data_IF_379249427798
#
_entry.id   IF_379249427798
#
_cell.length_a   1.000
_cell.length_b   1.000
_cell.length_c   1.000
_cell.angle_alpha   90.00
_cell.angle_beta   90.00
_cell.angle_gamma   90.00
#
_symmetry.space_group_name_H-M   'P 1'
#
loop_
_entity.id
_entity.type
_entity.pdbx_description
1 polymer ?
#
# COMPACT_ATOMS: atom_id res chain seq x y z
N UNK A 1 5.89 8.24 28.35
CA UNK A 1 6.13 7.33 27.79
C UNK A 1 7.42 6.95 27.78
N UNK A 2 8.75 7.80 27.76
CA UNK A 2 10.15 7.54 28.39
C UNK A 2 9.57 7.16 29.89
N UNK A 3 9.35 7.00 31.27
CA UNK A 3 8.85 7.22 32.59
C UNK A 3 8.54 5.58 32.45
N UNK A 4 7.41 5.51 32.07
CA UNK A 4 6.90 4.11 31.60
C UNK A 4 7.24 2.68 31.15
N UNK A 5 7.74 3.45 30.42
CA UNK A 5 8.50 1.83 29.70
C UNK A 5 10.21 2.21 29.19
N UNK A 6 10.96 0.96 29.08
CA UNK A 6 12.37 1.48 29.00
C UNK A 6 12.74 1.59 27.66
N UNK A 7 13.72 2.27 27.21
CA UNK A 7 14.30 2.18 25.83
C UNK A 7 14.60 0.70 25.49
N UNK A 8 14.42 -0.15 24.34
CA UNK A 8 15.23 -1.28 24.51
C UNK A 8 16.76 -1.07 23.94
N UNK A 9 17.46 -1.75 25.08
CA UNK A 9 18.82 -2.02 24.78
C UNK A 9 19.01 -2.84 24.43
N UNK A 10 20.41 -2.70 23.21
CA UNK A 10 20.49 -3.58 22.68
C UNK A 10 22.06 -3.85 23.24
N UNK A 11 22.54 -4.97 22.37
CA UNK A 11 24.47 -5.23 22.44
C UNK A 11 25.20 -4.07 22.53
N UNK A 12 26.12 -4.03 23.20
CA UNK A 12 27.35 -2.92 22.85
C UNK A 12 27.76 -2.70 21.59
N UNK A 13 27.89 -1.04 21.05
CA UNK A 13 28.67 -1.23 19.43
C UNK A 13 29.38 -1.86 18.95
N UNK A 14 29.23 -2.72 18.05
CA UNK A 14 30.45 -3.39 17.69
C UNK A 14 30.43 -2.81 16.25
N UNK A 15 31.75 -2.55 15.58
CA UNK A 15 32.48 -2.55 14.07
C UNK A 15 32.12 -3.58 13.25
N UNK A 16 31.87 -4.43 13.56
CA UNK A 16 32.36 -5.94 13.04
C UNK A 16 30.53 -7.07 12.87
N UNK A 17 29.62 -6.44 13.68
CA UNK A 17 28.62 -7.22 13.96
C UNK A 17 27.40 -6.12 13.85
N UNK A 18 26.88 -6.40 13.12
CA UNK A 18 25.14 -5.58 13.06
C UNK A 18 24.04 -6.43 13.92
N UNK A 19 23.00 -5.90 14.77
CA UNK A 19 22.23 -6.20 15.45
C UNK A 19 21.04 -7.00 14.40
N UNK A 20 20.75 -7.86 14.85
CA UNK A 20 19.38 -8.54 14.26
C UNK A 20 18.26 -9.21 14.96
N UNK A 21 16.86 -8.14 14.79
CA UNK A 21 17.12 -7.19 13.66
C UNK A 21 17.45 -5.74 14.64
N UNK A 22 17.99 -5.40 12.86
CA UNK A 22 18.31 -3.97 13.40
C UNK A 22 17.16 -2.73 12.71
N UNK A 23 16.73 -1.90 14.21
CA UNK A 23 15.27 -1.45 14.31
C UNK A 23 15.46 0.12 13.70
N UNK A 24 14.98 0.97 12.94
CA UNK A 24 15.09 2.34 13.14
C UNK A 24 14.84 2.27 14.24
N UNK A 25 14.66 4.18 14.84
CA UNK A 25 13.97 4.63 15.75
C UNK A 25 12.12 4.62 15.33
N UNK A 26 11.89 4.76 16.27
CA UNK A 26 10.27 3.83 16.40
C UNK A 26 9.79 4.73 15.14
N UNK A 27 9.78 6.13 14.88
CA UNK A 27 9.17 7.33 14.22
C UNK A 27 9.46 6.86 12.56
N UNK A 28 10.44 6.40 12.36
CA UNK A 28 10.89 5.83 11.15
C UNK A 28 10.59 4.20 11.12
N UNK A 29 10.46 3.21 12.15
CA UNK A 29 9.65 2.07 12.14
C UNK A 29 8.27 2.22 11.23
N UNK A 30 7.77 2.66 11.01
CA UNK A 30 6.44 2.51 9.74
C UNK A 30 7.31 2.36 8.69
N UNK A 31 8.07 3.14 8.03
CA UNK A 31 8.86 3.23 6.61
C UNK A 31 9.77 1.85 6.63
N UNK A 32 10.45 1.48 8.11
CA UNK A 32 11.39 0.25 7.71
C UNK A 32 10.35 -1.24 7.48
N UNK A 33 9.17 -0.96 8.24
CA UNK A 33 7.93 -1.69 7.68
C UNK A 33 7.21 -1.91 6.58
N UNK A 34 7.71 -0.93 5.99
CA UNK A 34 7.07 -1.01 4.36
C UNK A 34 8.03 -1.36 3.58
N UNK A 35 9.55 -1.42 3.77
CA UNK A 35 10.25 -2.13 3.16
C UNK A 35 9.60 -3.59 2.89
N UNK A 36 9.24 -4.73 4.15
CA UNK A 36 9.19 -5.43 3.79
C UNK A 36 7.65 -6.29 2.43
N UNK A 37 7.07 -4.78 2.15
CA UNK A 37 5.90 -5.02 1.49
C UNK A 37 6.75 -4.57 -0.20
N UNK A 38 7.02 -3.54 -0.10
CA UNK A 38 7.23 -2.57 -1.12
C UNK A 38 9.17 -1.91 -1.29
N UNK A 39 10.09 -2.18 -2.00
CA UNK A 39 11.34 -1.71 -2.62
C UNK A 39 11.55 -0.75 -2.04
N UNK A 40 13.25 -0.32 -1.70
CA UNK A 40 13.19 0.51 -0.83
C UNK A 40 12.89 1.93 -1.66
N UNK A 41 13.60 1.65 -2.74
CA UNK A 41 13.20 2.79 -3.69
C UNK A 41 11.55 3.43 -3.72
N UNK A 42 10.65 2.60 -3.67
CA UNK A 42 9.06 2.51 -3.57
C UNK A 42 8.55 3.30 -2.37
N UNK A 43 9.31 2.44 -1.28
CA UNK A 43 8.94 2.65 -0.04
C UNK A 43 9.79 4.26 0.42
N UNK A 44 11.21 4.35 -0.01
CA UNK A 44 11.99 5.26 1.15
C UNK A 44 11.82 6.97 0.16
N UNK A 45 11.38 6.89 -1.37
CA UNK A 45 10.89 7.81 -2.43
C UNK A 45 9.79 8.39 -3.07
N UNK A 46 9.54 7.32 -3.40
CA UNK A 46 8.46 8.04 -4.22
C UNK A 46 6.76 7.64 -3.01
N UNK A 47 6.67 6.54 -2.08
CA UNK A 47 5.28 7.07 -0.99
C UNK A 47 5.95 8.54 -0.24
N UNK A 48 7.15 8.55 0.04
CA UNK A 48 6.75 9.96 0.90
C UNK A 48 7.09 11.10 -0.21
N UNK A 49 7.36 11.71 -1.21
CA UNK A 49 6.90 12.10 -2.11
C UNK A 49 5.71 12.10 -2.66
N UNK A 50 4.68 11.18 -2.67
CA UNK A 50 2.98 11.19 -2.48
C UNK A 50 3.06 11.85 -1.82
N UNK A 51 3.55 11.96 -0.33
CA UNK A 51 2.57 11.94 0.51
C UNK A 51 2.39 13.84 0.49
N UNK A 52 4.09 14.05 0.36
CA UNK A 52 3.93 15.63 0.03
C UNK A 52 3.77 16.67 -1.07
N UNK A 53 3.44 15.81 -2.33
CA UNK A 53 2.29 16.55 -3.49
C UNK A 53 1.09 16.17 -3.36
N UNK A 54 0.93 15.42 -2.62
CA UNK A 54 -0.28 15.02 -2.00
C UNK A 54 -1.28 16.28 -1.24
N UNK A 55 0.05 16.78 -0.07
CA UNK A 55 -0.54 18.17 1.09
C UNK A 55 -0.59 19.07 -0.09
N UNK A 56 0.20 18.98 -0.87
CA UNK A 56 0.48 20.14 -1.61
C UNK A 56 -0.95 20.59 -3.10
N UNK A 57 -1.47 19.53 -3.42
CA UNK A 57 -2.92 18.99 -3.86
C UNK A 57 -3.97 19.39 -3.13
N UNK A 58 -4.23 19.59 -2.11
CA UNK A 58 -5.25 19.60 -1.28
C UNK A 58 -6.25 21.10 -1.77
N UNK A 59 -4.92 22.45 -1.59
CA UNK A 59 -6.21 23.51 -1.90
C UNK A 59 -6.73 23.28 -3.42
N UNK A 60 -6.44 22.10 -4.43
CA UNK A 60 -6.57 22.03 -5.61
C UNK A 60 -7.54 21.18 -6.05
N UNK A 61 -7.45 20.23 -4.87
CA UNK A 61 -8.87 19.35 -4.87
C UNK A 61 -9.77 19.83 -3.66
N UNK A 62 -9.74 20.60 -3.16
CA UNK A 62 -10.28 20.68 -2.16
C UNK A 62 -11.88 21.76 -2.53
N UNK A 63 -13.18 21.50 -2.51
CA UNK A 63 -13.76 22.07 -3.04
C UNK A 63 -14.53 22.60 -2.17
N UNK A 64 -14.58 22.42 -0.35
CA UNK A 64 -15.78 23.54 -0.19
C UNK A 64 -14.72 25.19 0.09
N UNK A 65 -15.90 25.43 0.16
CA UNK A 65 -16.11 27.10 0.33
C UNK A 65 -16.07 27.33 1.89
N UNK A 66 -16.58 26.24 2.57
CA UNK A 66 -17.36 26.93 4.36
C UNK A 66 -16.44 26.25 4.23
N UNK A 67 -15.67 27.22 5.65
CA UNK A 67 -14.41 26.68 6.28
C UNK A 67 -13.88 28.25 6.99
N UNK A 68 -14.16 28.12 8.15
CA UNK A 68 -13.10 29.38 8.74
C UNK A 68 -11.96 28.96 9.30
N UNK A 69 -11.75 27.83 9.30
CA UNK A 69 -10.54 27.28 9.96
C UNK A 69 -11.08 26.81 11.59
N UNK A 70 -12.10 26.33 11.34
CA UNK A 70 -12.45 25.25 12.73
C UNK A 70 -13.44 24.03 12.11
N UNK A 71 -12.92 22.62 12.86
CA UNK A 71 -13.55 21.30 12.52
C UNK A 71 -14.30 21.52 11.84
N UNK A 72 -14.89 21.23 10.22
CA UNK A 72 -16.53 20.96 10.03
C UNK A 72 -16.13 19.62 9.84
N UNK A 73 -15.90 18.54 10.27
CA UNK A 73 -16.44 17.67 10.68
C UNK A 73 -17.46 17.12 10.00
N UNK A 74 -18.64 17.96 10.10
CA UNK A 74 -19.64 17.33 9.17
C UNK A 74 -19.96 17.72 7.57
N UNK A 75 -18.97 18.50 7.12
CA UNK A 75 -18.71 19.04 5.67
C UNK A 75 -17.59 18.35 5.05
N UNK A 76 -16.70 17.61 5.72
CA UNK A 76 -15.43 16.98 5.36
C UNK A 76 -15.63 15.71 6.38
N UNK A 77 -16.14 15.06 6.60
CA UNK A 77 -16.17 13.72 6.56
C UNK A 77 -15.44 12.55 5.88
N UNK A 78 -15.54 12.65 4.52
CA UNK A 78 -14.75 11.71 3.75
C UNK A 78 -12.92 12.15 4.07
N UNK A 79 -12.72 13.70 3.81
CA UNK A 79 -11.40 13.64 4.38
C UNK A 79 -11.12 13.47 5.56
N UNK A 80 -11.64 13.61 6.73
CA UNK A 80 -11.71 13.48 8.08
C UNK A 80 -11.30 12.24 8.28
N UNK A 81 -12.31 11.35 7.58
CA UNK A 81 -12.19 9.45 8.07
C UNK A 81 -11.03 9.01 7.45
N UNK A 82 -10.19 9.62 5.99
CA UNK A 82 -9.34 8.73 5.06
C UNK A 82 -8.16 9.44 6.08
N UNK A 83 -8.36 10.60 6.72
CA UNK A 83 -7.16 10.88 7.36
C UNK A 83 -6.90 10.31 8.64
N UNK A 84 -7.90 9.69 9.42
CA UNK A 84 -8.11 8.70 10.81
C UNK A 84 -7.71 7.49 10.30
N UNK A 85 -8.36 7.03 9.07
CA UNK A 85 -7.98 5.64 8.48
C UNK A 85 -6.03 5.48 7.87
N UNK A 86 -5.78 6.34 7.61
CA UNK A 86 -4.43 6.52 6.87
C UNK A 86 -3.63 7.15 7.77
N UNK A 87 -3.62 7.71 8.91
CA UNK A 87 -2.67 8.16 9.76
C UNK A 87 -2.74 7.02 11.25
N UNK A 88 -3.96 7.03 11.72
CA UNK A 88 -4.01 6.60 13.10
C UNK A 88 -4.31 4.76 12.75
N UNK A 89 -4.93 4.84 11.75
CA UNK A 89 -4.87 2.85 11.84
C UNK A 89 -3.67 2.85 11.20
N UNK A 90 -3.47 3.24 9.73
CA UNK A 90 -2.81 2.34 9.28
C UNK A 90 -1.25 2.69 9.41
N UNK A 91 -0.97 4.06 9.69
CA UNK A 91 1.10 4.42 9.77
C UNK A 91 0.75 3.32 11.33
N UNK A 92 0.05 4.19 12.41
CA UNK A 92 0.37 3.76 13.42
C UNK A 92 0.24 2.38 13.62
N UNK A 93 -0.40 1.64 13.07
CA UNK A 93 -0.30 -0.09 12.90
C UNK A 93 1.63 -0.94 11.98
N UNK A 94 1.64 0.23 11.45
CA UNK A 94 2.76 -0.34 11.07
C UNK A 94 4.05 -0.23 12.21
N UNK A 95 3.88 0.86 12.65
CA UNK A 95 4.69 1.08 13.63
C UNK A 95 4.90 0.17 15.01
N UNK A 96 3.41 -0.22 14.90
CA UNK A 96 3.32 -1.45 16.12
C UNK A 96 3.56 -2.22 15.76
N UNK A 97 3.65 -2.93 14.39
CA UNK A 97 3.82 -4.14 14.25
C UNK A 97 5.76 -3.93 14.17
N UNK A 98 6.20 -3.24 12.91
CA UNK A 98 8.08 -3.35 13.65
C UNK A 98 8.23 -3.45 14.78
N UNK A 99 7.71 -2.12 15.87
CA UNK A 99 8.20 -2.28 17.23
C UNK A 99 7.70 -3.36 17.94
N UNK A 100 7.26 -3.92 17.78
CA UNK A 100 6.15 -5.48 18.46
C UNK A 100 6.56 -6.76 17.88
N UNK A 101 5.95 -6.83 16.89
CA UNK A 101 5.45 -8.15 16.32
C UNK A 101 6.92 -8.80 15.20
N UNK A 102 8.14 -7.82 15.23
CA UNK A 102 9.37 -8.00 14.34
C UNK A 102 10.27 -8.43 14.92
N UNK A 103 10.88 -9.52 15.75
CA UNK A 103 12.02 -10.37 15.70
C UNK A 103 13.55 -10.62 15.15
N UNK A 104 13.52 -11.52 15.04
CA UNK A 104 15.18 -11.86 14.53
C UNK A 104 14.79 -12.21 12.98
N UNK A 105 16.12 -11.14 12.05
CA UNK A 105 15.35 -11.55 10.42
C UNK A 105 14.39 -10.96 10.11
N UNK A 106 13.74 -10.20 10.92
CA UNK A 106 12.71 -9.33 10.23
C UNK A 106 11.27 -10.43 10.19
N UNK A 107 11.64 -11.23 11.55
CA UNK A 107 10.02 -12.15 11.17
C UNK A 107 8.70 -11.72 11.75
N UNK A 108 7.77 -12.16 11.68
CA UNK A 108 7.16 -12.31 13.09
C UNK A 108 7.60 -13.12 14.21
N UNK A 109 7.37 -12.33 15.80
CA UNK A 109 7.76 -13.19 16.42
C UNK A 109 6.97 -12.83 17.73
N UNK A 110 6.71 -14.39 18.24
CA UNK A 110 5.54 -14.19 19.67
C UNK A 110 6.10 -14.99 20.70
N UNK A 111 5.59 -15.05 21.70
CA UNK A 111 5.87 -16.03 23.01
C UNK A 111 5.53 -17.61 22.23
N UNK A 112 5.73 -17.98 20.93
CA UNK A 112 5.37 -19.35 20.73
C UNK A 112 7.50 -19.84 20.08
N UNK A 113 7.67 -18.73 20.14
CA UNK A 113 9.61 -18.79 19.74
C UNK A 113 10.69 -18.39 20.72
N UNK A 114 11.53 -18.48 20.90
CA UNK A 114 12.86 -18.03 21.72
C UNK A 114 13.61 -17.39 20.81
N UNK A 115 14.41 -15.99 21.25
CA UNK A 115 14.67 -15.09 20.72
C UNK A 115 16.21 -15.81 20.46
N UNK A 116 16.39 -15.89 19.06
CA UNK A 116 17.64 -16.53 18.47
C UNK A 116 18.55 -15.21 17.46
N UNK A 117 19.50 -14.81 17.90
CA UNK A 117 20.10 -13.05 16.85
C UNK A 117 20.64 -13.92 15.64
N UNK A 118 20.67 -14.84 15.64
CA UNK A 118 21.23 -15.52 14.72
C UNK A 118 20.99 -16.46 13.61
N UNK A 119 19.42 -16.44 14.23
CA UNK A 119 18.25 -17.16 13.18
C UNK A 119 18.49 -16.06 11.75
N UNK A 120 18.24 -16.57 10.78
CA UNK A 120 18.42 -15.86 9.20
C UNK A 120 17.75 -17.12 8.65
N UNK A 121 16.62 -16.82 8.06
CA UNK A 121 15.90 -17.45 7.27
C UNK A 121 15.39 -16.73 5.99
N UNK A 122 15.86 -17.67 4.85
CA UNK A 122 15.40 -17.42 3.57
C UNK A 122 13.85 -16.74 3.50
N UNK A 123 13.88 -15.55 2.98
CA UNK A 123 12.71 -14.56 2.73
C UNK A 123 12.59 -15.31 0.86
N UNK A 124 11.10 -16.01 1.06
CA UNK A 124 10.97 -16.39 -0.58
C UNK A 124 10.06 -15.01 -0.98
N UNK A 125 10.42 -14.04 -2.06
CA UNK A 125 9.63 -13.51 -2.24
C UNK A 125 9.01 -13.97 -3.75
N UNK A 126 8.04 -13.87 -4.56
CA UNK A 126 7.34 -14.40 -6.06
C UNK A 126 7.23 -13.19 -6.36
N UNK A 127 7.30 -12.80 -7.52
CA UNK A 127 6.61 -11.93 -8.46
C UNK A 127 5.86 -11.83 -9.19
N UNK A 128 4.76 -11.67 -9.51
CA UNK A 128 3.36 -11.31 -10.25
C UNK A 128 4.05 -12.18 -11.46
N UNK A 129 5.13 -11.76 -12.56
CA UNK A 129 5.02 -12.24 -13.22
C UNK A 129 5.63 -13.76 -13.47
N UNK A 130 6.14 -13.65 -12.32
CA UNK A 130 6.42 -15.69 -12.11
C UNK A 130 5.13 -16.48 -12.00
N UNK A 131 4.05 -15.74 -11.23
CA UNK A 131 3.05 -16.13 -10.62
C UNK A 131 2.44 -16.76 -12.01
N UNK A 132 2.26 -16.05 -12.87
CA UNK A 132 1.30 -15.78 -14.25
C UNK A 132 2.34 -16.65 -15.34
N UNK A 133 3.24 -16.66 -15.57
CA UNK A 133 4.21 -17.13 -16.46
C UNK A 133 4.31 -18.90 -16.23
N UNK A 134 4.93 -19.11 -14.96
CA UNK A 134 5.23 -19.99 -14.26
C UNK A 134 4.05 -21.18 -13.83
N UNK A 135 3.14 -20.15 -12.97
CA UNK A 135 2.24 -20.62 -11.97
C UNK A 135 0.87 -21.01 -12.73
N UNK A 136 0.58 -19.95 -13.76
CA UNK A 136 -0.68 -20.37 -14.68
C UNK A 136 -0.68 -20.95 -15.93
N UNK A 137 0.74 -20.05 -16.77
CA UNK A 137 1.05 -20.97 -18.25
C UNK A 137 1.97 -21.79 -18.50
N UNK A 138 2.49 -22.10 -17.61
CA UNK A 138 3.46 -23.74 -17.36
C UNK A 138 5.19 -22.90 -17.71
N UNK A 139 4.90 -21.84 -18.41
CA UNK A 139 6.03 -21.82 -19.29
C UNK A 139 7.38 -20.61 -18.70
N UNK A 140 8.55 -20.91 -19.14
CA UNK A 140 9.62 -19.59 -18.78
C UNK A 140 9.08 -18.46 -18.40
N UNK A 141 9.76 -17.81 -17.51
CA UNK A 141 9.59 -16.21 -17.63
C UNK A 141 10.45 -15.90 -18.97
N UNK A 142 9.88 -14.74 -19.85
CA UNK A 142 10.56 -14.62 -20.81
C UNK A 142 11.42 -13.42 -21.07
N UNK A 143 13.00 -13.94 -21.68
CA UNK A 143 14.48 -13.10 -21.27
C UNK A 143 14.87 -13.23 -22.62
N UNK A 144 15.35 -12.03 -22.68
CA UNK A 144 16.37 -11.79 -23.63
C UNK A 144 17.25 -12.51 -24.43
N UNK A 145 17.95 -12.43 -25.41
CA UNK A 145 19.41 -12.89 -24.94
C UNK A 145 20.55 -12.04 -24.83
N UNK A 146 21.04 -12.36 -24.05
CA UNK A 146 22.93 -11.66 -23.46
C UNK A 146 23.24 -10.68 -24.69
N UNK A 147 23.27 -11.37 -26.01
CA UNK A 147 24.01 -10.76 -27.17
C UNK A 147 22.46 -9.12 -27.77
N UNK A 148 21.57 -9.47 -27.46
CA UNK A 148 20.50 -8.61 -28.13
C UNK A 148 20.40 -7.25 -27.47
N UNK A 149 20.30 -6.24 -28.54
CA UNK A 149 20.22 -4.95 -28.78
C UNK A 149 19.64 -4.43 -27.84
N UNK A 150 19.27 -3.34 -26.89
CA UNK A 150 19.23 -2.87 -25.79
C UNK A 150 17.75 -2.63 -26.35
N UNK A 151 16.82 -2.29 -27.25
CA UNK A 151 15.81 -2.55 -27.44
C UNK A 151 14.87 -3.47 -27.54
N UNK A 152 15.34 -5.00 -28.04
CA UNK A 152 15.08 -6.00 -27.92
C UNK A 152 15.14 -6.33 -26.38
N UNK A 153 15.93 -6.19 -25.27
CA UNK A 153 15.84 -6.49 -24.42
C UNK A 153 14.86 -5.50 -23.70
N UNK A 154 14.05 -4.27 -24.06
CA UNK A 154 13.55 -3.50 -23.53
C UNK A 154 11.94 -4.33 -23.55
N UNK A 155 12.15 -4.34 -25.20
CA UNK A 155 10.75 -5.38 -25.21
C UNK A 155 10.72 -6.43 -24.04
N UNK A 156 10.96 -7.83 -24.37
CA UNK A 156 11.43 -8.56 -23.56
C UNK A 156 10.94 -8.90 -21.78
N UNK A 157 11.30 -7.24 -21.38
CA UNK A 157 10.94 -6.69 -19.91
C UNK A 157 9.66 -6.85 -19.95
N UNK A 158 8.85 -5.71 -21.50
CA UNK A 158 7.86 -5.36 -21.49
C UNK A 158 6.75 -6.59 -21.50
N UNK A 159 7.52 -7.85 -22.31
CA UNK A 159 6.60 -8.76 -22.27
C UNK A 159 6.55 -9.17 -20.72
N UNK A 160 7.42 -9.82 -20.67
CA UNK A 160 7.50 -10.27 -19.27
C UNK A 160 6.89 -9.99 -17.97
N UNK A 161 7.19 -8.46 -17.78
CA UNK A 161 6.06 -7.36 -16.96
C UNK A 161 4.91 -7.54 -17.18
N UNK A 162 4.32 -7.60 -18.51
CA UNK A 162 2.86 -7.27 -19.16
C UNK A 162 1.92 -7.37 -17.65
N UNK A 163 1.84 -8.75 -16.75
CA UNK A 163 0.54 -9.17 -16.33
C UNK A 163 0.51 -8.09 -15.34
N UNK A 164 1.73 -7.78 -14.24
CA UNK A 164 2.09 -6.47 -13.84
C UNK A 164 1.90 -5.02 -14.15
N UNK A 165 2.15 -4.67 -15.23
CA UNK A 165 2.29 -3.49 -15.73
C UNK A 165 0.32 -3.18 -16.36
N UNK A 166 -0.54 -4.40 -17.07
CA UNK A 166 -1.94 -3.85 -17.19
C UNK A 166 -2.69 -4.28 -15.98
N UNK A 167 -2.08 -4.69 -14.59
CA UNK A 167 -2.92 -4.83 -13.09
C UNK A 167 -2.68 -3.36 -12.78
N UNK A 168 -1.90 -2.58 -12.70
CA UNK A 168 -1.29 -1.44 -12.30
C UNK A 168 -1.36 -0.23 -12.74
N UNK A 169 -1.77 -0.28 -14.16
CA UNK A 169 -2.47 0.59 -14.67
C UNK A 169 -4.03 0.40 -15.26
N UNK A 170 -4.37 -0.85 -14.84
CA UNK A 170 -5.83 -1.26 -14.26
C UNK A 170 -6.29 -0.93 -13.25
N UNK A 171 -5.62 -0.63 -12.41
CA UNK A 171 -6.06 -0.38 -11.18
C UNK A 171 -6.04 1.29 -10.99
N UNK A 172 -4.97 1.84 -11.43
CA UNK A 172 -4.68 3.42 -11.27
C UNK A 172 -5.70 4.08 -12.26
N UNK A 173 -5.63 3.58 -13.58
CA UNK A 173 -6.75 4.30 -14.74
C UNK A 173 -8.32 3.97 -14.83
N UNK A 174 -8.27 2.60 -14.81
CA UNK A 174 -9.86 1.95 -14.70
C UNK A 174 -10.80 2.24 -13.80
N UNK A 175 -9.78 1.78 -11.97
CA UNK A 175 -10.57 1.85 -10.92
C UNK A 175 -11.31 3.42 -10.61
N UNK A 176 -10.90 4.29 -10.98
CA UNK A 176 -11.58 5.58 -10.75
C UNK A 176 -12.60 5.87 -11.22
N UNK A 177 -13.20 5.80 -12.51
CA UNK A 177 -13.82 5.88 -13.58
C UNK A 177 -15.10 4.88 -13.36
N UNK A 178 -14.33 3.65 -12.64
CA UNK A 178 -15.70 1.87 -12.42
C UNK A 178 -16.27 2.82 -11.19
N UNK A 179 -15.42 3.47 -10.09
CA UNK A 179 -16.03 3.58 -9.10
C UNK A 179 -17.08 4.88 -9.36
N UNK A 180 -17.00 5.72 -9.72
CA UNK A 180 -18.12 6.74 -10.50
C UNK A 180 -19.05 5.63 -10.78
N UNK A 181 -19.10 5.04 -11.78
CA UNK A 181 -20.04 3.90 -12.07
C UNK A 181 -20.56 3.26 -11.05
N UNK A 182 -20.04 2.74 -10.16
CA UNK A 182 -20.65 1.81 -9.58
C UNK A 182 -21.80 2.40 -8.78
N UNK A 183 -20.91 3.77 -7.80
CA UNK A 183 -21.50 4.95 -7.40
C UNK A 183 -23.22 5.01 -7.87
N UNK A 184 -23.10 5.12 -9.11
CA UNK A 184 -24.16 5.58 -9.88
C UNK A 184 -25.40 4.35 -9.34
N UNK A 185 -24.81 3.19 -9.94
CA UNK A 185 -25.78 1.99 -9.34
C UNK A 185 -26.02 1.92 -8.21
N UNK A 186 -25.39 2.45 -7.28
CA UNK A 186 -25.27 2.21 -5.22
C UNK A 186 -26.64 2.90 -4.47
N UNK A 187 -26.65 4.48 -5.85
CA UNK A 187 -27.52 5.30 -5.07
C UNK A 187 -28.90 4.30 -4.66
N UNK A 188 -29.59 4.11 -5.21
CA UNK A 188 -31.02 3.15 -4.71
C UNK A 188 -30.66 2.29 -3.87
N UNK A 189 -29.54 1.80 -3.41
CA UNK A 189 -29.27 0.61 -2.49
C UNK A 189 -30.02 1.18 -0.87
N UNK A 190 -30.74 1.05 -0.49
CA UNK A 190 -31.31 1.17 0.71
C UNK A 190 -31.16 0.27 1.90
N UNK A 191 -30.20 0.53 2.70
CA UNK A 191 -30.13 -0.34 4.20
C UNK A 191 -30.87 -0.77 4.98
N UNK A 192 -32.09 -0.12 5.33
CA UNK A 192 -33.31 0.02 6.34
C UNK A 192 -34.03 -0.99 5.84
N UNK A 193 -33.93 -1.24 4.61
CA UNK A 193 -35.11 -2.41 4.11
C UNK A 193 -34.37 -3.56 4.27
N UNK A 194 -33.16 -3.88 4.89
CA UNK A 194 -32.45 -5.27 4.63
C UNK A 194 -32.90 -5.58 6.20
N UNK A 195 -33.35 -6.83 6.49
CA UNK A 195 -33.88 -7.56 7.91
C UNK A 195 -32.62 -8.28 8.35
N UNK A 196 -31.39 -8.61 7.68
CA UNK A 196 -30.52 -9.10 8.40
C UNK A 196 -29.25 -8.05 8.81
N UNK A 197 -28.55 -8.13 9.78
CA UNK A 197 -27.63 -7.08 10.26
C UNK A 197 -26.46 -6.92 9.65
N UNK A 198 -25.97 -8.51 8.99
CA UNK A 198 -25.09 -8.77 7.56
C UNK A 198 -25.23 -7.83 6.57
N UNK A 199 -26.21 -8.44 5.82
CA UNK A 199 -26.55 -7.22 4.84
C UNK A 199 -26.95 -6.04 4.92
N UNK A 200 -27.49 -5.44 5.71
CA UNK A 200 -27.61 -4.24 6.57
C UNK A 200 -26.03 -3.18 6.65
N UNK A 201 -25.09 -3.87 7.08
CA UNK A 201 -23.94 -3.36 6.73
C UNK A 201 -23.09 -3.75 5.59
N UNK A 202 -23.65 -4.48 4.74
CA UNK A 202 -22.90 -4.63 3.39
C UNK A 202 -23.98 -3.45 2.58
N UNK A 203 -24.70 -3.42 2.86
CA UNK A 203 -25.59 -2.12 1.79
C UNK A 203 -25.59 -0.91 2.61
N UNK A 204 -25.13 -0.50 3.53
CA UNK A 204 -24.27 0.55 4.12
C UNK A 204 -23.03 0.72 3.63
N UNK A 205 -21.85 -0.03 3.38
CA UNK A 205 -20.64 -0.29 2.54
C UNK A 205 -20.93 0.40 1.14
N UNK A 206 -21.76 -0.56 0.92
CA UNK A 206 -21.92 -0.17 -0.64
C UNK A 206 -22.64 1.15 -0.78
N UNK A 207 -23.43 1.46 -0.10
CA UNK A 207 -23.98 3.12 -0.29
C UNK A 207 -23.00 4.13 0.16
N UNK A 208 -21.78 3.86 0.74
CA UNK A 208 -21.27 4.61 0.94
C UNK A 208 -20.36 4.99 0.22
N UNK A 209 -19.82 3.87 -0.46
CA UNK A 209 -19.06 4.57 -2.83
C UNK A 209 -20.04 5.02 -3.13
N UNK A 210 -21.26 5.68 -3.01
CA UNK A 210 -21.94 6.97 -4.04
C UNK A 210 -21.21 7.99 -3.72
N UNK A 211 -20.09 8.05 -2.72
CA UNK A 211 -19.81 9.59 -2.56
C UNK A 211 -18.31 9.46 -3.62
N UNK A 212 -17.88 8.63 -3.92
CA UNK A 212 -17.14 8.89 -5.49
C UNK A 212 -18.11 9.66 -6.49
N UNK A 213 -19.10 9.30 -6.92
CA UNK A 213 -19.97 9.73 -8.20
C UNK A 213 -20.09 11.12 -7.01
N UNK A 214 -20.78 11.65 -6.20
CA UNK A 214 -20.88 12.92 -5.60
C UNK A 214 -19.51 13.81 -6.04
N UNK A 215 -18.07 13.23 -5.34
CA UNK A 215 -17.17 13.83 -5.69
C UNK A 215 -16.51 14.43 -7.30
N UNK A 216 -16.85 13.41 -7.86
CA UNK A 216 -16.85 13.60 -9.55
C UNK A 216 -17.36 14.49 -9.89
N UNK A 217 -19.13 14.68 -9.26
CA UNK A 217 -19.65 15.84 -9.54
C UNK A 217 -19.48 17.08 -9.56
N UNK A 218 -18.68 17.13 -7.63
CA UNK A 218 -18.41 18.68 -7.34
C UNK A 218 -16.84 18.85 -7.76
N UNK A 219 -16.20 18.15 -7.78
CA UNK A 219 -14.85 18.06 -8.47
C UNK A 219 -14.20 18.49 -9.83
N UNK A 220 -15.08 17.53 -10.77
CA UNK A 220 -14.65 17.18 -12.26
C UNK A 220 -13.78 16.35 -12.54
N UNK A 221 -13.51 15.94 -13.49
CA UNK A 221 -12.72 15.01 -14.33
C UNK A 221 -10.93 15.21 -13.84
N UNK A 222 -10.48 16.45 -13.74
CA UNK A 222 -9.30 15.93 -13.28
C UNK A 222 -9.10 16.05 -11.82
N UNK A 223 -9.34 16.93 -11.09
CA UNK A 223 -8.99 16.88 -9.81
C UNK A 223 -9.79 15.45 -9.02
N UNK A 224 -10.68 14.92 -9.53
CA UNK A 224 -11.17 13.35 -8.81
C UNK A 224 -10.30 12.69 -9.12
N UNK A 225 -9.52 12.78 -10.71
CA UNK A 225 -9.20 11.55 -10.83
C UNK A 225 -7.36 11.25 -9.81
N UNK A 226 -6.94 13.15 -9.53
CA UNK A 226 -5.63 13.59 -8.46
C UNK A 226 -6.38 12.72 -7.36
N UNK A 227 -7.42 13.08 -7.16
CA UNK A 227 -7.77 12.21 -5.36
C UNK A 227 -8.24 10.86 -5.19
N UNK A 228 -8.79 10.21 -6.50
CA UNK A 228 -9.07 9.06 -6.19
C UNK A 228 -7.61 8.28 -6.63
N UNK A 229 -6.85 8.53 -7.45
CA UNK A 229 -5.19 8.10 -7.46
C UNK A 229 -4.52 7.95 -6.11
N UNK A 230 -4.53 9.69 -5.56
CA UNK A 230 -3.87 9.35 -4.16
C UNK A 230 -4.64 8.31 -3.32
N UNK A 231 -5.83 8.29 -2.83
CA UNK A 231 -6.44 7.06 -2.32
C UNK A 231 -6.47 6.28 -2.10
N UNK A 232 -6.40 5.23 -3.93
CA UNK A 232 -5.89 4.22 -4.45
C UNK A 232 -4.71 3.92 -4.02
N UNK A 233 -3.53 4.38 -4.10
CA UNK A 233 -2.04 4.67 -3.64
C UNK A 233 -1.86 4.06 -2.50
N UNK A 234 -2.95 4.84 -1.34
CA UNK A 234 -3.06 4.43 -0.12
C UNK A 234 -3.77 2.81 0.25
N UNK A 235 -4.71 2.40 -0.42
CA UNK A 235 -5.21 1.57 0.05
C UNK A 235 -4.47 0.57 -0.90
N UNK A 236 -2.91 0.85 -1.62
CA UNK A 236 -2.79 -0.03 -2.00
C UNK A 236 -1.56 -1.19 -1.36
N UNK A 237 -1.10 -0.67 -0.26
CA UNK A 237 -0.44 -0.57 1.33
C UNK A 237 -0.98 -2.06 2.00
N UNK A 238 -2.37 -1.93 2.67
CA UNK A 238 -3.28 -3.19 3.26
C UNK A 238 -3.32 -3.92 1.83
N UNK A 239 -3.81 -3.65 0.59
CA UNK A 239 -3.66 -5.09 -0.22
C UNK A 239 -2.21 -5.82 -0.70
N UNK A 240 -1.31 -5.44 -0.38
CA UNK A 240 0.07 -5.54 -0.65
C UNK A 240 0.28 -6.19 0.97
N UNK A 241 0.09 -6.12 1.56
CA UNK A 241 0.42 -6.61 3.24
C UNK A 241 -0.21 -7.80 2.93
N UNK A 242 -1.93 -8.22 2.65
CA UNK A 242 -2.65 -9.31 2.46
C UNK A 242 -1.74 -10.02 1.38
N UNK A 243 -1.57 -9.74 0.01
CA UNK A 243 -0.90 -9.94 -0.85
C UNK A 243 0.36 -11.09 -0.30
N UNK A 244 0.71 -10.47 0.80
CA UNK A 244 2.36 -10.73 1.18
C UNK A 244 2.43 -11.99 2.32
N UNK A 245 1.33 -11.66 2.99
CA UNK A 245 0.84 -12.65 3.85
C UNK A 245 0.51 -14.03 3.76
N UNK A 246 -0.15 -13.65 2.32
CA UNK A 246 -0.85 -14.91 2.26
C UNK A 246 -0.23 -15.90 0.75
N UNK A 247 0.71 -15.22 -0.17
CA UNK A 247 0.93 -15.85 -1.18
C UNK A 247 2.10 -15.08 -1.29
N UNK A 248 3.00 -14.63 -0.66
CA UNK A 248 4.52 -14.41 -0.68
C UNK A 248 4.71 -13.23 -1.91
N UNK A 249 3.33 -12.80 -2.64
CA UNK A 249 4.00 -11.73 -3.65
C UNK A 249 4.52 -10.29 -2.83
N UNK A 250 5.79 -9.98 -3.71
CA UNK A 250 6.72 -9.20 -3.22
C UNK A 250 5.93 -7.86 -4.04
N UNK A 251 6.50 -8.31 -5.08
CA UNK A 251 6.06 -7.39 -6.41
C UNK A 251 5.20 -7.51 -7.31
N UNK A 252 4.33 -6.63 -7.90
CA UNK A 252 3.45 -6.12 -9.21
C UNK A 252 4.50 -6.43 -10.46
N UNK A 253 5.26 -5.40 -10.26
CA UNK A 253 6.32 -5.30 -11.73
C UNK A 253 7.96 -5.40 -11.18
N UNK A 254 8.49 -6.17 -11.59
CA UNK A 254 10.18 -6.23 -11.35
C UNK A 254 10.82 -6.38 -12.38
N UNK A 255 11.78 -5.16 -12.37
CA UNK A 255 12.80 -5.02 -13.30
C UNK A 255 14.12 -4.93 -12.44
N UNK A 256 14.51 -5.91 -12.05
CA UNK A 256 15.49 -5.85 -11.14
C UNK A 256 16.91 -5.41 -12.09
N UNK A 257 17.15 -5.47 -13.62
CA UNK A 257 18.16 -4.82 -14.30
C UNK A 257 18.49 -3.26 -14.09
N UNK A 258 17.19 -2.46 -13.72
CA UNK A 258 17.14 -1.03 -13.60
C UNK A 258 16.62 -1.01 -11.81
N UNK A 259 17.06 -1.70 -10.93
CA UNK A 259 16.35 -1.88 -9.72
C UNK A 259 15.22 -1.11 -9.42
N UNK A 260 14.22 -1.33 -10.39
CA UNK A 260 12.48 -0.86 -10.43
C UNK A 260 11.77 -2.26 -10.10
N UNK A 261 11.78 -1.55 -8.99
CA UNK A 261 10.41 -3.23 -8.36
C UNK A 261 9.49 -2.53 -7.65
N UNK A 262 8.30 -2.72 -8.25
CA UNK A 262 6.73 -1.65 -7.94
C UNK A 262 5.86 -2.81 -6.72
#
# INVERSE_FOLDING_TARGET
WAIGLQAPLEEPASAVKTPNPSKAPWYFLGLQEMLVYFDPWMAGVVLPSLVLFGLMAIPFIDYNKKGSGYYTIDERKFAYVIFQVGFLVMWVTLIVMGTFLRGPNWNFFGTYETWDPHKVEALNNVDLSQYFWIGMLGTNTPRAPDEAAMFTKILYILLRESPGILLVTGYLVLMPPLLVVIGGFVKDVDPEKRKNPVTRSLASLVRGMGIFREHYRRMGFLRYMVMTNLFLMMTMLPIKMMLRWTINLKYFISIPEYFLNF
#
